data_IF_360470769873
#
_entry.id   IF_360470769873
#
_cell.length_a   1.000
_cell.length_b   1.000
_cell.length_c   1.000
_cell.angle_alpha   90.00
_cell.angle_beta   90.00
_cell.angle_gamma   90.00
#
_symmetry.space_group_name_H-M   'P 1'
#
loop_
_entity.id
_entity.type
_entity.pdbx_description
1 polymer ?
#
# COMPACT_ATOMS: atom_id res chain seq x y z
N UNK A 1 13.81 1.53 -13.82
CA UNK A 1 12.48 1.60 -13.78
C UNK A 1 11.74 0.14 -13.22
N UNK A 2 10.58 -0.32 -13.43
CA UNK A 2 10.16 -1.78 -13.49
C UNK A 2 8.52 -1.76 -14.79
N UNK A 3 8.67 -2.31 -15.75
CA UNK A 3 7.54 -2.38 -16.12
C UNK A 3 6.91 -4.05 -16.47
N UNK A 4 5.59 -4.07 -16.10
CA UNK A 4 5.26 -5.25 -16.09
C UNK A 4 4.31 -5.07 -16.81
N UNK A 5 3.98 -6.26 -18.06
CA UNK A 5 3.32 -6.19 -19.43
C UNK A 5 2.84 -7.75 -18.87
N UNK A 6 0.84 -7.95 -19.66
CA UNK A 6 0.40 -8.59 -19.36
C UNK A 6 0.58 -9.73 -18.51
N UNK A 7 1.27 -9.65 -17.58
CA UNK A 7 1.46 -10.40 -16.89
C UNK A 7 0.27 -11.67 -16.13
N UNK A 8 0.59 -12.96 -16.35
CA UNK A 8 -0.30 -13.68 -15.60
C UNK A 8 0.69 -14.86 -15.12
N UNK A 9 -0.09 -15.23 -14.17
CA UNK A 9 0.36 -16.66 -13.06
C UNK A 9 -0.86 -17.75 -12.64
N UNK A 10 -0.46 -18.97 -13.31
CA UNK A 10 -1.50 -19.73 -12.87
C UNK A 10 -0.81 -20.90 -12.64
N UNK A 11 -1.24 -21.76 -11.45
CA UNK A 11 -1.39 -22.56 -10.65
C UNK A 11 -2.13 -24.23 -10.65
N UNK A 12 -1.96 -24.51 -11.59
CA UNK A 12 -3.05 -25.65 -12.52
C UNK A 12 -4.23 -24.86 -12.99
N UNK A 13 -5.64 -24.95 -12.57
CA UNK A 13 -7.14 -24.83 -12.53
C UNK A 13 -7.12 -22.45 -11.89
N UNK A 14 -5.98 -22.53 -11.18
CA UNK A 14 -6.14 -21.24 -10.51
C UNK A 14 -5.28 -20.07 -11.01
N UNK A 15 -5.88 -18.82 -11.46
CA UNK A 15 -5.10 -17.96 -11.79
C UNK A 15 -5.06 -16.95 -10.60
N UNK A 16 -3.69 -17.06 -9.97
CA UNK A 16 -3.35 -16.35 -8.83
C UNK A 16 -3.06 -14.61 -9.85
N UNK A 17 -2.67 -14.14 -10.93
CA UNK A 17 -2.21 -13.34 -11.27
C UNK A 17 -2.73 -13.07 -12.70
N UNK A 18 -3.82 -12.64 -12.80
CA UNK A 18 -4.29 -11.97 -14.29
C UNK A 18 -4.52 -11.12 -15.11
N UNK A 19 -3.22 -11.02 -16.03
CA UNK A 19 -3.10 -9.69 -17.08
C UNK A 19 -2.68 -8.26 -16.45
N UNK A 20 -1.73 -8.49 -15.15
CA UNK A 20 -1.42 -7.35 -14.61
C UNK A 20 -0.46 -6.51 -15.64
N UNK A 21 -0.95 -5.43 -15.61
CA UNK A 21 -0.29 -3.95 -16.41
C UNK A 21 0.41 -2.66 -15.62
N UNK A 22 1.26 -2.53 -15.21
CA UNK A 22 1.76 -1.36 -14.46
C UNK A 22 3.46 -0.93 -14.47
N UNK A 23 3.91 0.40 -14.27
CA UNK A 23 4.88 0.72 -14.56
C UNK A 23 5.59 1.22 -13.31
N UNK A 24 6.33 1.13 -12.70
CA UNK A 24 6.83 1.85 -11.34
C UNK A 24 8.56 2.59 -11.66
N UNK A 25 7.88 3.93 -11.81
CA UNK A 25 9.35 5.10 -11.93
C UNK A 25 10.24 4.98 -11.10
N UNK A 26 11.25 5.35 -11.07
CA UNK A 26 12.60 5.55 -10.66
C UNK A 26 12.12 6.70 -9.57
N UNK A 27 12.87 6.46 -8.51
CA UNK A 27 12.95 7.16 -7.45
C UNK A 27 11.43 7.15 -6.28
N UNK A 28 10.41 6.45 -6.46
CA UNK A 28 9.24 6.87 -6.27
C UNK A 28 9.45 5.27 -5.00
N UNK A 29 8.31 5.80 -3.96
CA UNK A 29 7.43 4.64 -3.35
C UNK A 29 6.55 3.78 -4.11
N UNK A 30 6.68 2.90 -3.84
CA UNK A 30 4.76 2.21 -4.57
C UNK A 30 4.55 1.68 -3.06
N UNK A 31 3.38 1.67 -3.01
CA UNK A 31 2.61 0.58 -1.94
C UNK A 31 1.96 -0.29 -3.10
N UNK A 32 2.03 -1.83 -2.98
CA UNK A 32 1.42 -2.71 -3.44
C UNK A 32 0.19 -3.38 -2.71
N UNK A 33 -1.18 -3.29 -2.45
CA UNK A 33 -2.05 -2.98 -1.72
C UNK A 33 -3.20 -4.31 -2.23
N UNK A 34 -3.47 -4.81 -1.05
CA UNK A 34 -4.55 -6.10 -1.76
C UNK A 34 -5.18 -6.54 -0.30
N UNK A 35 -6.30 -7.43 -0.26
CA UNK A 35 -6.42 -8.80 0.02
C UNK A 35 -5.14 -9.99 0.48
N UNK A 36 -5.55 -10.78 1.39
CA UNK A 36 -4.74 -11.63 1.55
C UNK A 36 -5.59 -12.57 0.30
N UNK A 37 -4.26 -13.20 -0.20
CA UNK A 37 -4.88 -14.00 -1.43
C UNK A 37 -4.86 -13.23 -2.93
N UNK A 38 -4.51 -11.72 -2.67
CA UNK A 38 -5.29 -11.18 -4.11
C UNK A 38 -4.19 -11.33 -4.61
N UNK A 39 -3.01 -12.11 -4.69
CA UNK A 39 -2.19 -11.94 -6.21
C UNK A 39 -0.34 -11.01 -5.90
N UNK A 40 -0.57 -10.60 -4.07
CA UNK A 40 0.83 -9.71 -4.46
C UNK A 40 2.08 -10.19 -3.75
N UNK A 41 2.08 -11.11 -3.10
CA UNK A 41 3.65 -12.21 -2.75
C UNK A 41 3.80 -13.13 -3.88
N UNK A 42 2.78 -13.65 -5.49
CA UNK A 42 2.99 -14.05 -6.23
C UNK A 42 3.58 -13.01 -7.28
N UNK A 43 3.08 -11.81 -7.14
CA UNK A 43 3.61 -10.75 -7.98
C UNK A 43 4.84 -10.10 -7.45
N UNK A 44 5.06 -9.86 -6.44
CA UNK A 44 6.33 -10.05 -5.99
C UNK A 44 7.68 -10.59 -6.03
N UNK A 45 7.39 -12.42 -6.15
CA UNK A 45 7.97 -12.95 -6.59
C UNK A 45 8.67 -13.62 -7.95
N UNK A 46 7.50 -13.06 -8.66
CA UNK A 46 8.22 -13.03 -10.54
C UNK A 46 8.76 -11.87 -10.90
N UNK A 47 8.67 -10.54 -9.77
CA UNK A 47 9.51 -9.33 -10.19
C UNK A 47 10.65 -9.68 -9.78
N UNK A 48 10.93 -10.22 -8.48
CA UNK A 48 12.39 -10.93 -8.40
C UNK A 48 13.23 -12.09 -8.88
N UNK A 49 11.92 -12.75 -10.18
CA UNK A 49 12.73 -13.66 -10.94
C UNK A 49 12.78 -15.33 -9.44
N UNK A 50 11.71 -15.19 -8.78
CA UNK A 50 12.22 -15.98 -7.88
C UNK A 50 11.16 -17.51 -8.19
N UNK A 51 10.24 -17.30 -9.33
CA UNK A 51 8.81 -17.47 -10.17
C UNK A 51 8.91 -17.22 -11.21
N UNK A 52 8.86 -18.10 -11.83
CA UNK A 52 8.84 -17.89 -13.27
C UNK A 52 7.07 -17.32 -13.83
N UNK A 53 6.26 -16.28 -14.36
CA UNK A 53 5.35 -16.13 -14.84
C UNK A 53 5.10 -16.64 -15.95
N UNK A 54 2.98 -16.97 -16.19
CA UNK A 54 3.18 -18.29 -17.14
C UNK A 54 2.72 -17.64 -18.11
N UNK A 55 2.65 -16.13 -18.57
CA UNK A 55 2.32 -15.04 -19.40
C UNK A 55 2.88 -14.10 -19.50
N UNK A 56 3.35 -12.76 -20.29
CA UNK A 56 3.37 -11.61 -20.06
C UNK A 56 4.93 -11.44 -19.69
N UNK A 57 5.78 -10.16 -19.43
CA UNK A 57 6.95 -9.94 -19.44
C UNK A 57 7.41 -9.04 -18.13
N UNK A 58 8.77 -8.80 -17.46
CA UNK A 58 8.80 -7.94 -16.37
C UNK A 58 9.98 -7.65 -16.82
N UNK A 59 10.34 -6.42 -17.02
CA UNK A 59 11.34 -5.58 -17.39
C UNK A 59 12.08 -4.53 -16.31
N UNK A 60 13.34 -5.22 -15.63
CA UNK A 60 14.09 -4.16 -14.57
C UNK A 60 15.23 -3.44 -15.14
N UNK A 61 14.80 -1.94 -15.45
CA UNK A 61 15.21 -0.94 -16.59
C UNK A 61 16.09 -1.47 -17.56
N UNK A 62 15.14 -2.15 -18.51
CA UNK A 62 15.11 -2.76 -20.01
C UNK A 62 15.23 -4.70 -19.84
N UNK A 63 15.71 -4.65 -18.58
CA UNK A 63 16.29 -5.86 -18.62
C UNK A 63 14.93 -7.27 -18.53
N UNK A 64 15.19 -7.63 -19.38
CA UNK A 64 13.95 -9.41 -19.08
C UNK A 64 13.86 -10.02 -17.61
N UNK A 65 13.55 -10.16 -16.93
CA UNK A 65 13.88 -11.36 -15.76
C UNK A 65 14.49 -12.48 -15.89
N UNK A 66 13.68 -13.07 -16.88
CA UNK A 66 13.36 -14.25 -17.43
C UNK A 66 14.50 -14.68 -18.46
N UNK A 67 14.80 -14.04 -19.53
CA UNK A 67 15.79 -13.76 -20.48
C UNK A 67 17.68 -13.53 -20.08
N UNK A 68 17.28 -12.00 -19.00
CA UNK A 68 18.74 -11.48 -18.57
C UNK A 68 18.62 -11.41 -17.47
N UNK A 69 18.12 -12.68 -16.56
CA UNK A 69 18.21 -12.52 -14.71
C UNK A 69 19.40 -12.20 -14.39
N UNK A 70 20.61 -12.42 -14.49
CA UNK A 70 21.65 -11.61 -14.11
C UNK A 70 21.33 -9.92 -13.50
N UNK A 71 21.14 -9.61 -14.82
CA UNK A 71 21.72 -7.97 -15.25
C UNK A 71 20.26 -7.70 -14.18
N UNK A 72 18.72 -7.91 -14.42
CA UNK A 72 18.07 -7.61 -13.88
C UNK A 72 18.01 -7.57 -12.01
N UNK A 73 18.93 -8.97 -11.47
CA UNK A 73 19.01 -9.13 -10.22
C UNK A 73 19.95 -8.45 -9.72
N UNK A 74 20.96 -8.46 -10.55
CA UNK A 74 22.20 -7.19 -9.69
C UNK A 74 20.83 -5.39 -9.44
N UNK A 75 19.83 -5.64 -10.19
CA UNK A 75 19.51 -4.03 -9.80
C UNK A 75 18.63 -4.32 -8.90
N UNK A 76 17.97 -5.12 -8.13
CA UNK A 76 17.05 -5.92 -7.41
C UNK A 76 17.36 -6.01 -5.72
N UNK A 77 17.38 -5.38 -4.58
CA UNK A 77 17.14 -5.97 -3.43
C UNK A 77 15.96 -6.09 -2.53
N UNK A 78 16.08 -7.62 -2.01
CA UNK A 78 14.41 -7.99 -2.09
C UNK A 78 14.38 -8.38 -0.48
N UNK A 79 13.43 -8.25 -0.45
CA UNK A 79 13.29 -8.72 1.00
C UNK A 79 11.42 -9.26 1.42
N UNK A 80 11.80 -10.65 1.43
CA UNK A 80 10.40 -11.82 1.80
C UNK A 80 9.83 -11.32 3.11
N UNK A 81 8.74 -11.84 2.85
CA UNK A 81 7.60 -11.31 4.35
C UNK A 81 8.48 -12.50 5.57
N UNK A 82 9.11 -13.44 4.93
CA UNK A 82 10.01 -14.21 6.28
C UNK A 82 11.61 -14.33 5.95
N UNK A 83 11.93 -13.47 6.29
CA UNK A 83 13.65 -13.19 5.94
C UNK A 83 14.22 -14.72 5.82
N UNK A 84 14.96 -15.28 5.04
CA UNK A 84 15.91 -16.83 4.98
C UNK A 84 17.41 -16.20 5.74
N UNK A 85 17.11 -15.87 7.22
CA UNK A 85 18.37 -16.16 8.05
C UNK A 85 18.85 -17.18 8.13
N UNK A 86 20.24 -16.91 8.21
CA UNK A 86 21.23 -18.53 8.54
C UNK A 86 21.09 -18.49 10.26
N UNK A 87 20.44 -18.94 11.17
CA UNK A 87 19.67 -18.24 12.51
C UNK A 87 20.74 -18.79 13.66
N UNK A 88 21.85 -19.77 12.92
CA UNK A 88 23.24 -19.97 13.78
C UNK A 88 24.56 -19.09 13.39
N UNK A 89 24.37 -17.86 12.46
CA UNK A 89 25.28 -16.91 12.53
C UNK A 89 25.11 -15.80 12.99
N UNK A 90 26.13 -15.21 13.10
CA UNK A 90 25.85 -13.76 13.93
C UNK A 90 25.45 -12.68 12.85
N UNK A 91 24.94 -11.73 13.04
CA UNK A 91 24.51 -10.69 12.23
C UNK A 91 25.75 -10.26 11.10
N UNK A 92 26.43 -10.02 11.66
CA UNK A 92 28.34 -9.54 11.00
C UNK A 92 28.63 -11.01 9.73
N UNK A 93 28.51 -11.84 10.82
CA UNK A 93 29.05 -13.55 9.49
C UNK A 93 27.71 -13.49 8.28
N UNK A 94 26.35 -13.52 8.78
CA UNK A 94 25.88 -13.41 7.78
C UNK A 94 25.58 -12.07 6.78
N UNK A 95 25.70 -11.17 7.01
CA UNK A 95 26.40 -10.15 5.98
C UNK A 95 27.32 -10.02 5.11
N UNK A 96 28.51 -10.48 5.86
CA UNK A 96 29.75 -11.05 5.44
C UNK A 96 29.52 -12.16 4.04
N UNK A 97 28.58 -13.25 4.34
CA UNK A 97 28.46 -14.25 3.52
C UNK A 97 27.32 -13.49 2.31
N UNK A 98 26.27 -13.18 2.78
CA UNK A 98 25.57 -12.39 1.54
C UNK A 98 26.40 -11.26 0.84
N UNK A 99 26.67 -10.76 1.30
CA UNK A 99 27.78 -10.07 0.48
C UNK A 99 29.13 -10.50 -0.57
N UNK A 100 29.31 -11.92 0.04
CA UNK A 100 30.32 -12.70 -1.21
C UNK A 100 29.19 -13.14 -1.87
N UNK A 101 27.76 -13.57 -1.64
CA UNK A 101 27.20 -14.07 -2.63
C UNK A 101 26.57 -13.35 -3.77
N UNK A 102 26.40 -11.92 -3.16
CA UNK A 102 26.36 -10.86 -4.38
C UNK A 102 27.81 -9.92 -4.81
N UNK A 103 28.62 -11.23 -4.63
CA UNK A 103 29.95 -10.35 -5.64
C UNK A 103 30.19 -9.19 -5.47
N UNK A 104 30.11 -8.66 -3.76
CA UNK A 104 30.36 -7.40 -3.68
C UNK A 104 31.48 -7.39 -3.66
N UNK A 105 32.88 -6.48 -4.25
CA UNK A 105 34.27 -5.99 -4.50
C UNK A 105 34.72 -6.13 -2.90
N UNK A 106 36.51 -7.13 -2.90
CA UNK A 106 36.54 -7.14 -1.41
C UNK A 106 37.02 -5.86 -0.77
N UNK A 107 37.20 -4.38 -1.53
CA UNK A 107 37.64 -3.60 -1.20
C UNK A 107 36.25 -2.60 -0.60
N UNK A 108 35.21 -2.90 -1.18
CA UNK A 108 33.67 -2.20 -0.66
C UNK A 108 33.00 -2.68 0.24
N UNK A 109 33.12 -4.19 0.68
CA UNK A 109 32.76 -5.19 1.30
C UNK A 109 32.36 -4.86 2.65
N UNK A 110 33.55 -3.95 3.51
CA UNK A 110 33.91 -3.84 4.82
C UNK A 110 32.76 -2.37 5.11
N UNK A 111 33.11 -1.44 3.86
CA UNK A 111 32.29 -0.32 3.97
C UNK A 111 30.84 -0.28 4.08
N UNK A 112 30.57 -1.20 2.79
CA UNK A 112 29.20 -1.70 2.39
C UNK A 112 28.25 -2.46 3.68
N UNK A 113 29.10 -3.11 4.29
CA UNK A 113 28.51 -3.82 5.37
C UNK A 113 28.49 -2.66 6.40
N UNK A 114 29.49 -2.04 7.15
CA UNK A 114 29.05 -1.45 7.67
C UNK A 114 27.95 0.03 7.80
N UNK A 115 27.62 0.33 6.23
CA UNK A 115 26.22 1.16 5.98
C UNK A 115 25.59 0.80 5.71
N UNK A 116 25.37 -0.57 5.59
CA UNK A 116 23.73 -1.10 5.77
C UNK A 116 23.63 -1.50 7.37
N UNK A 117 24.51 -1.79 8.25
CA UNK A 117 24.16 -2.08 9.70
C UNK A 117 23.59 -1.05 10.37
N UNK A 118 24.44 0.60 10.10
CA UNK A 118 24.13 1.60 10.44
C UNK A 118 23.23 2.04 10.12
N UNK A 119 22.54 2.20 8.59
CA UNK A 119 21.34 2.14 7.87
C UNK A 119 19.88 1.54 8.79
N UNK A 120 20.28 0.07 9.25
CA UNK A 120 19.28 -0.41 9.76
C UNK A 120 19.17 -0.47 10.98
N UNK A 121 20.28 0.31 11.92
CA UNK A 121 20.23 0.61 13.08
C UNK A 121 20.16 -0.83 13.61
N UNK A 122 21.21 -2.00 12.95
CA UNK A 122 21.74 -3.11 13.96
C UNK A 122 22.89 -3.40 14.47
N UNK A 123 23.58 -2.57 14.59
CA UNK A 123 25.13 -2.26 14.98
C UNK A 123 25.44 -2.42 16.11
N UNK A 124 24.64 -2.43 16.84
CA UNK A 124 24.56 -2.91 18.57
C UNK A 124 24.71 -4.49 18.56
N UNK A 125 23.62 -4.96 17.79
CA UNK A 125 23.88 -6.35 17.62
C UNK A 125 24.31 -6.89 16.48
N UNK A 126 25.34 -6.94 15.73
CA UNK A 126 26.51 -7.13 15.34
C UNK A 126 27.17 -8.59 15.55
N UNK A 127 27.25 -8.80 16.43
CA UNK A 127 28.20 -10.03 17.03
C UNK A 127 27.02 -10.73 17.54
N UNK A 128 25.95 -10.91 17.57
CA UNK A 128 24.86 -11.74 18.13
C UNK A 128 24.52 -12.09 17.62
N UNK A 129 24.17 -13.92 17.87
CA UNK A 129 23.32 -14.77 16.68
C UNK A 129 21.99 -14.58 16.40
N UNK A 130 22.07 -14.52 15.39
CA UNK A 130 20.46 -13.85 14.65
C UNK A 130 19.44 -14.81 15.67
N UNK A 131 19.44 -16.45 15.71
CA UNK A 131 17.94 -16.73 16.54
C UNK A 131 18.32 -16.30 17.80
N UNK A 132 19.05 -15.17 18.09
CA UNK A 132 18.63 -14.74 19.86
C UNK A 132 18.01 -13.48 19.50
N UNK A 133 17.87 -13.17 18.28
CA UNK A 133 17.16 -12.27 17.65
C UNK A 133 15.42 -11.51 17.87
N UNK A 134 15.01 -10.82 18.29
CA UNK A 134 13.69 -10.48 18.20
C UNK A 134 13.22 -10.70 16.51
N UNK A 135 12.04 -10.32 16.62
CA UNK A 135 11.25 -10.43 15.19
C UNK A 135 11.93 -9.06 14.28
N UNK A 136 11.78 -8.07 14.99
CA UNK A 136 12.18 -6.70 14.87
C UNK A 136 13.48 -6.85 14.16
N UNK A 137 14.52 -7.30 15.28
CA UNK A 137 15.79 -7.27 14.82
C UNK A 137 16.13 -7.91 13.49
N UNK A 138 15.33 -9.17 13.36
CA UNK A 138 15.23 -9.77 12.57
C UNK A 138 15.24 -9.44 10.87
N UNK A 139 13.97 -8.70 10.67
CA UNK A 139 13.38 -8.06 9.77
C UNK A 139 14.32 -7.27 9.31
N UNK A 140 15.44 -6.17 9.88
CA UNK A 140 16.35 -5.23 10.03
C UNK A 140 17.91 -5.99 9.71
N UNK A 141 17.71 -7.04 9.80
CA UNK A 141 19.02 -8.11 9.25
C UNK A 141 18.30 -8.14 7.69
N UNK A 142 17.33 -8.61 7.70
CA UNK A 142 17.06 -8.88 6.45
C UNK A 142 16.67 -7.70 5.33
N UNK A 143 16.65 -6.69 5.78
CA UNK A 143 16.45 -5.80 5.35
C UNK A 143 17.89 -4.93 4.95
N UNK A 144 19.26 -5.69 5.83
CA UNK A 144 20.27 -5.23 5.67
C UNK A 144 20.62 -5.83 4.66
N UNK A 145 20.27 -7.05 4.43
CA UNK A 145 20.95 -7.79 3.14
C UNK A 145 20.12 -7.55 1.72
N UNK A 146 19.11 -6.98 1.78
CA UNK A 146 18.23 -6.74 0.89
C UNK A 146 19.26 -5.68 0.37
N UNK A 147 19.52 -4.27 1.24
CA UNK A 147 20.37 -2.93 0.59
C UNK A 147 21.84 -3.65 0.26
N UNK A 148 22.36 -4.83 1.10
CA UNK A 148 23.59 -4.79 -0.01
C UNK A 148 23.96 -4.88 -1.41
N UNK A 149 25.06 -3.96 -1.94
CA UNK A 149 25.25 -3.80 -3.34
C UNK A 149 24.53 -2.78 -3.47
N UNK A 150 24.02 -1.76 -2.84
CA UNK A 150 23.54 -0.42 -3.25
C UNK A 150 21.90 -0.24 -4.53
N UNK A 151 21.66 -1.43 -4.68
CA UNK A 151 20.54 -1.81 -5.72
C UNK A 151 19.60 -0.48 -5.83
N UNK A 152 19.59 -0.52 -6.85
CA UNK A 152 18.51 0.59 -7.53
C UNK A 152 16.84 0.75 -7.01
N UNK A 153 16.59 -0.98 -6.72
CA UNK A 153 15.29 -1.05 -6.54
C UNK A 153 15.12 -1.94 -5.30
N UNK A 154 14.25 -1.89 -4.44
CA UNK A 154 14.00 -2.26 -2.66
C UNK A 154 12.93 -3.09 -2.87
N UNK A 155 12.47 -3.81 -2.81
CA UNK A 155 11.39 -4.61 -3.11
C UNK A 155 11.10 -5.17 -1.47
N UNK A 156 9.98 -4.85 -0.86
CA UNK A 156 9.77 -5.32 0.50
C UNK A 156 8.27 -5.88 1.00
N UNK A 157 7.94 -7.41 0.69
CA UNK A 157 6.86 -8.32 0.64
C UNK A 157 6.53 -8.29 2.74
N UNK A 158 5.68 -7.59 2.59
CA UNK A 158 5.01 -7.23 3.99
C UNK A 158 6.34 -6.96 5.35
N UNK A 159 6.84 -5.87 5.17
CA UNK A 159 7.81 -5.38 5.82
C UNK A 159 7.78 -5.40 7.13
N UNK A 160 6.42 -5.51 7.61
CA UNK A 160 5.91 -4.60 9.01
C UNK A 160 5.22 -5.76 10.14
N UNK A 161 4.77 -7.15 8.92
CA UNK A 161 4.22 -7.93 9.87
C UNK A 161 4.55 -8.47 11.18
N UNK A 162 3.50 -8.66 11.91
CA UNK A 162 3.64 -8.98 13.08
C UNK A 162 5.07 -8.53 14.06
N UNK A 163 5.57 -7.13 13.77
CA UNK A 163 5.68 -6.16 14.46
C UNK A 163 5.30 -5.30 15.79
N UNK A 164 5.62 -4.83 16.43
CA UNK A 164 4.65 -3.82 17.64
C UNK A 164 4.59 -2.47 17.08
N UNK A 165 3.84 -2.10 17.74
CA UNK A 165 3.19 -0.70 16.98
C UNK A 165 4.88 0.33 16.74
N UNK A 166 6.03 0.43 17.63
CA UNK A 166 6.84 0.95 18.06
C UNK A 166 7.76 0.53 16.68
N UNK A 167 7.52 -0.68 16.36
CA UNK A 167 8.78 -0.99 15.78
C UNK A 167 8.54 -0.81 13.98
N UNK A 168 6.89 -1.00 13.91
CA UNK A 168 6.33 -0.48 12.54
C UNK A 168 6.67 0.92 12.20
N UNK A 169 6.67 1.69 13.41
CA UNK A 169 7.06 3.52 12.91
C UNK A 169 8.46 3.38 12.72
N UNK A 170 9.33 2.68 13.15
CA UNK A 170 10.52 2.65 13.20
C UNK A 170 11.12 2.07 11.67
N UNK A 171 10.22 1.14 11.30
CA UNK A 171 10.27 0.73 10.15
C UNK A 171 9.80 1.06 8.87
N UNK A 172 8.68 1.90 8.85
CA UNK A 172 8.31 2.70 8.29
C UNK A 172 9.58 3.96 8.06
N UNK A 173 9.84 4.99 8.77
CA UNK A 173 10.81 5.44 8.97
C UNK A 173 11.83 5.49 8.50
N UNK A 174 12.35 4.35 8.55
CA UNK A 174 13.54 3.65 7.32
C UNK A 174 13.15 3.70 5.78
N UNK A 175 11.85 3.16 5.84
CA UNK A 175 11.41 2.86 4.26
C UNK A 175 11.58 4.13 3.77
N UNK A 176 11.13 5.36 4.22
CA UNK A 176 11.14 6.81 3.93
C UNK A 176 12.04 7.39 3.80
N UNK A 177 13.22 7.14 4.56
CA UNK A 177 15.02 7.45 3.79
C UNK A 177 15.12 6.57 2.96
N UNK A 178 14.84 5.17 2.51
CA UNK A 178 15.24 4.38 1.52
C UNK A 178 14.97 5.19 0.14
N UNK A 179 13.41 5.33 0.38
CA UNK A 179 12.72 6.22 -1.01
C UNK A 179 13.44 7.16 -1.83
N UNK A 180 14.33 7.89 -0.71
CA UNK A 180 15.50 9.35 -1.24
C UNK A 180 16.57 8.66 -2.20
N UNK A 181 16.72 7.71 -2.29
CA UNK A 181 18.16 7.35 -2.79
C UNK A 181 17.73 5.73 -3.63
N UNK A 182 16.77 5.23 -3.49
CA UNK A 182 16.16 4.16 -4.03
C UNK A 182 14.67 4.23 -4.54
N UNK A 183 14.64 3.31 -5.66
CA UNK A 183 13.25 2.93 -5.88
C UNK A 183 12.67 2.01 -4.49
N UNK A 184 11.67 1.72 -4.37
CA UNK A 184 11.22 1.05 -3.26
C UNK A 184 9.62 0.62 -3.61
N UNK A 185 9.73 -0.68 -3.60
CA UNK A 185 8.20 -1.15 -4.05
C UNK A 185 7.79 -2.20 -2.60
N UNK A 186 6.65 -2.20 -1.80
CA UNK A 186 6.60 -2.51 -0.66
C UNK A 186 4.65 -2.80 -1.03
N UNK A 187 4.84 -3.90 -0.30
CA UNK A 187 3.50 -4.89 0.02
C UNK A 187 2.84 -4.88 0.93
N UNK A 188 1.29 -4.87 1.20
CA UNK A 188 0.94 -4.54 2.39
C UNK A 188 -0.48 -5.25 2.11
N UNK A 189 -1.16 -5.09 3.27
CA UNK A 189 -2.85 -5.39 3.40
C UNK A 189 -3.33 -4.36 4.19
N UNK A 190 -2.44 -3.42 4.85
CA UNK A 190 -2.77 -2.70 5.65
C UNK A 190 -2.42 -1.10 5.04
N UNK A 191 -3.59 -0.59 4.67
CA UNK A 191 -3.93 0.43 4.01
C UNK A 191 -3.24 1.71 4.76
N UNK A 192 -3.33 2.01 6.18
CA UNK A 192 -2.48 2.94 7.04
C UNK A 192 -1.23 3.02 6.49
N UNK A 193 -0.83 2.08 6.43
CA UNK A 193 0.78 1.52 6.58
C UNK A 193 1.36 2.02 4.83
N UNK A 194 0.59 2.05 4.15
CA UNK A 194 0.78 2.16 2.70
C UNK A 194 0.63 4.02 2.62
N UNK A 195 -0.43 4.15 2.91
CA UNK A 195 -1.06 6.17 3.08
C UNK A 195 0.39 6.72 3.48
N UNK A 196 1.09 6.22 5.01
CA UNK A 196 1.61 7.01 5.67
C UNK A 196 3.21 7.28 4.75
N UNK A 197 3.77 6.63 3.81
CA UNK A 197 4.89 6.19 3.44
C UNK A 197 4.78 6.53 1.69
N UNK A 198 3.98 5.56 1.12
CA UNK A 198 3.90 5.34 -0.16
C UNK A 198 3.47 7.02 -0.83
N UNK A 199 4.26 7.38 -1.98
CA UNK A 199 4.00 8.18 -3.14
C UNK A 199 2.45 7.69 -3.99
N UNK A 200 3.08 6.55 -4.19
CA UNK A 200 1.91 5.71 -5.26
C UNK A 200 1.38 4.33 -4.91
N UNK A 201 -0.03 4.04 -5.18
CA UNK A 201 -0.32 2.86 -4.50
C UNK A 201 -0.79 1.92 -6.11
N UNK A 202 -0.68 1.12 -5.94
CA UNK A 202 -1.26 0.02 -6.77
C UNK A 202 -2.06 -1.01 -6.15
N UNK A 203 -3.89 -0.78 -5.98
CA UNK A 203 -4.51 -1.65 -5.68
C UNK A 203 -4.83 -3.16 -6.03
N UNK A 204 -4.51 -3.98 -5.58
CA UNK A 204 -4.82 -5.24 -6.56
C UNK A 204 -6.10 -6.11 -5.71
N UNK A 205 -7.01 -6.86 -6.66
CA UNK A 205 -7.55 -7.56 -5.90
C UNK A 205 -7.92 -8.59 -7.12
N UNK A 206 -8.16 -10.23 -6.33
CA UNK A 206 -8.26 -11.42 -6.75
C UNK A 206 -7.30 -11.77 -8.59
N UNK A 207 -6.13 -10.85 -8.25
CA UNK A 207 -5.19 -11.07 -9.37
C UNK A 207 -4.97 -10.17 -10.09
N UNK A 208 -5.64 -9.11 -10.55
CA UNK A 208 -5.85 -8.12 -11.41
C UNK A 208 -5.87 -6.69 -10.47
N UNK A 209 -5.31 -5.71 -11.60
CA UNK A 209 -5.09 -4.07 -10.95
C UNK A 209 -6.61 -3.73 -10.96
N UNK A 210 -6.95 -3.09 -9.64
CA UNK A 210 -8.23 -2.43 -9.48
C UNK A 210 -7.97 -0.86 -9.41
N UNK A 211 -7.20 -0.27 -8.86
CA UNK A 211 -6.47 1.33 -9.06
C UNK A 211 -5.22 0.99 -9.06
N UNK A 212 -4.87 2.19 -9.80
CA UNK A 212 -3.71 3.02 -10.09
C UNK A 212 -3.02 4.68 -9.35
N UNK A 213 -2.93 5.01 -8.23
CA UNK A 213 -2.97 6.59 -8.17
C UNK A 213 -1.97 6.82 -6.88
N UNK A 214 -2.13 8.08 -6.61
CA UNK A 214 -1.15 8.48 -5.57
C UNK A 214 -2.55 8.40 -4.10
N UNK A 215 -2.30 8.39 -3.13
CA UNK A 215 -2.91 7.71 -1.98
C UNK A 215 -4.11 8.52 -1.76
N UNK A 216 -3.33 10.62 -2.15
CA UNK A 216 -4.09 11.70 -2.08
C UNK A 216 -5.43 12.10 -3.42
N UNK A 217 -4.91 10.83 -4.38
CA UNK A 217 -6.02 11.41 -6.11
C UNK A 217 -6.77 10.10 -5.40
N UNK A 218 -6.35 8.77 -5.07
CA UNK A 218 -7.55 7.81 -4.69
C UNK A 218 -8.63 8.02 -3.97
N UNK A 219 -8.31 8.99 -2.62
CA UNK A 219 -8.73 9.51 -1.71
C UNK A 219 -10.01 10.07 -2.45
N UNK A 220 -9.58 11.29 -3.21
CA UNK A 220 -10.65 12.32 -4.00
C UNK A 220 -11.15 11.37 -4.97
N UNK A 221 -10.78 10.68 -5.64
CA UNK A 221 -11.66 10.06 -6.76
C UNK A 221 -13.07 9.05 -6.18
N UNK A 222 -13.02 8.88 -5.13
CA UNK A 222 -13.92 8.05 -4.48
C UNK A 222 -14.76 8.91 -3.63
N UNK A 223 -14.00 9.80 -3.07
CA UNK A 223 -15.10 10.62 -2.56
C UNK A 223 -15.98 12.21 -3.50
N UNK A 224 -16.14 11.33 -4.49
CA UNK A 224 -17.08 11.93 -5.52
C UNK A 224 -18.06 12.93 -5.39
N UNK A 225 -18.45 13.18 -3.69
CA UNK A 225 -19.35 14.16 -3.42
C UNK A 225 -18.58 15.01 -2.68
N UNK A 226 -18.00 15.58 -2.07
CA UNK A 226 -17.81 16.79 -1.33
C UNK A 226 -18.72 16.66 -0.07
N UNK A 227 -18.57 15.64 0.42
CA UNK A 227 -18.98 15.17 1.80
C UNK A 227 -18.43 15.97 3.10
N UNK A 228 -19.36 16.43 4.10
CA UNK A 228 -18.79 16.88 5.10
C UNK A 228 -19.75 16.17 6.48
N UNK A 229 -19.24 15.72 7.43
CA UNK A 229 -19.30 14.89 8.44
C UNK A 229 -19.80 15.74 9.62
N UNK A 230 -20.94 16.44 10.60
CA UNK A 230 -21.23 17.08 11.59
C UNK A 230 -21.40 16.16 12.54
N UNK A 231 -21.29 16.51 13.79
CA UNK A 231 -22.00 16.10 15.15
C UNK A 231 -22.62 16.96 15.88
N UNK A 232 -23.92 17.65 15.71
CA UNK A 232 -25.03 18.80 15.81
C UNK A 232 -25.45 18.92 17.33
N UNK A 233 -25.20 19.44 17.91
CA UNK A 233 -26.63 19.13 19.46
C UNK A 233 -28.09 20.35 19.06
N UNK A 234 -28.72 19.48 19.04
CA UNK A 234 -30.12 20.22 18.91
C UNK A 234 -31.26 19.34 18.51
N UNK A 235 -32.57 19.81 18.00
CA UNK A 235 -33.70 18.98 18.05
C UNK A 235 -33.64 18.94 16.25
N UNK A 236 -33.68 17.85 15.32
CA UNK A 236 -33.54 17.09 14.23
C UNK A 236 -34.41 18.73 13.24
N UNK A 237 -35.53 18.64 13.76
CA UNK A 237 -36.18 20.05 13.10
C UNK A 237 -35.62 21.19 12.71
N UNK A 238 -34.98 21.61 14.01
CA UNK A 238 -34.31 22.81 13.84
C UNK A 238 -32.73 22.99 13.23
N UNK A 239 -32.62 21.70 13.06
CA UNK A 239 -31.19 21.80 12.72
C UNK A 239 -31.26 21.21 10.91
N UNK A 240 -32.37 20.50 10.63
CA UNK A 240 -32.88 20.61 9.18
C UNK A 240 -33.44 21.91 8.73
N UNK A 241 -34.06 22.58 9.27
CA UNK A 241 -34.31 24.09 9.07
C UNK A 241 -33.20 25.53 8.46
N UNK A 242 -31.66 24.93 9.49
CA UNK A 242 -30.71 25.21 9.08
C UNK A 242 -30.08 24.81 8.09
N UNK A 243 -30.14 23.41 7.90
CA UNK A 243 -29.58 22.92 6.38
C UNK A 243 -30.27 23.63 5.17
N UNK A 244 -31.47 23.86 5.39
CA UNK A 244 -33.05 24.46 3.73
C UNK A 244 -32.39 26.13 4.04
N UNK A 245 -31.20 26.20 4.71
CA UNK A 245 -30.82 28.06 4.18
C UNK A 245 -29.45 28.13 3.31
N UNK A 246 -28.80 26.92 3.58
CA UNK A 246 -27.64 26.99 2.83
C UNK A 246 -27.75 26.34 1.49
N UNK A 247 -27.14 27.33 0.30
CA UNK A 247 -27.01 26.99 -1.06
C UNK A 247 -25.99 26.39 -1.03
N UNK A 248 -26.28 25.05 -2.36
CA UNK A 248 -25.31 24.26 -2.65
C UNK A 248 -24.76 22.57 -1.85
N UNK A 249 -25.84 22.51 -0.98
CA UNK A 249 -25.97 21.22 -0.75
C UNK A 249 -27.02 20.43 -1.46
N UNK A 250 -26.54 19.03 -1.87
CA UNK A 250 -26.97 18.25 -1.92
C UNK A 250 -27.57 16.95 -2.10
N UNK A 251 -27.25 16.75 -1.06
CA UNK A 251 -28.14 15.73 -0.03
C UNK A 251 -27.38 16.18 1.18
N UNK A 252 -28.45 15.63 2.16
CA UNK A 252 -28.57 15.86 4.18
C UNK A 252 -29.09 14.39 4.21
N UNK A 253 -28.09 13.73 4.74
CA UNK A 253 -28.38 12.39 5.77
C UNK A 253 -28.36 12.92 7.37
N UNK A 254 -29.27 11.85 7.99
CA UNK A 254 -29.12 12.03 9.00
C UNK A 254 -29.29 10.90 9.73
N UNK A 255 -28.01 10.50 10.77
CA UNK A 255 -27.85 9.44 12.08
C UNK A 255 -27.84 9.73 13.23
N UNK A 256 -28.33 8.54 14.02
CA UNK A 256 -28.44 8.40 15.39
C UNK A 256 -26.83 8.88 16.07
N UNK A 257 -27.00 9.70 16.96
CA UNK A 257 -25.44 9.94 17.27
C UNK A 257 -25.64 9.43 18.83
N UNK A 258 -24.39 8.97 19.06
CA UNK A 258 -23.63 8.66 20.50
C UNK A 258 -23.68 9.72 21.49
N UNK A 259 -23.68 11.23 21.26
CA UNK A 259 -24.05 11.80 21.88
C UNK A 259 -25.32 12.24 22.03
N UNK A 260 -25.91 12.10 23.79
CA UNK A 260 -27.07 12.59 23.93
C UNK A 260 -27.51 14.01 23.38
N UNK A 261 -28.69 13.99 22.98
CA UNK A 261 -29.13 15.08 22.15
C UNK A 261 -28.58 15.88 21.25
N UNK A 262 -27.45 15.04 20.73
CA UNK A 262 -26.80 15.17 19.14
C UNK A 262 -27.44 14.43 18.29
N UNK A 263 -27.17 15.23 17.01
CA UNK A 263 -27.63 14.21 15.84
C UNK A 263 -26.26 14.36 15.26
N UNK A 264 -25.86 13.32 14.69
CA UNK A 264 -24.68 13.00 13.37
C UNK A 264 -25.21 12.99 11.79
N UNK A 265 -24.71 13.70 11.06
CA UNK A 265 -25.19 14.37 9.77
C UNK A 265 -24.39 14.05 8.58
N UNK A 266 -24.10 13.64 7.77
CA UNK A 266 -24.10 14.17 6.42
C UNK A 266 -24.23 14.56 5.42
N UNK A 267 -23.29 15.75 5.13
CA UNK A 267 -23.84 16.70 4.61
C UNK A 267 -22.92 16.22 2.76
N UNK A 268 -23.88 16.67 1.59
CA UNK A 268 -23.21 16.35 0.48
C UNK A 268 -23.60 17.50 -0.04
N UNK A 269 -22.02 18.07 -0.95
CA UNK A 269 -22.25 19.47 -1.01
C UNK A 269 -21.82 19.35 -3.01
N UNK A 270 -22.83 20.48 -3.49
CA UNK A 270 -22.36 20.47 -5.31
C UNK A 270 -21.18 21.30 -5.35
N UNK A 271 -20.55 20.27 -5.99
CA UNK A 271 -19.58 21.43 -6.88
C UNK A 271 -18.11 21.96 -5.76
N UNK A 272 -17.03 22.70 -6.32
CA UNK A 272 -15.97 22.48 -5.57
C UNK A 272 -16.13 23.82 -4.27
N UNK A 273 -17.09 24.02 -4.02
CA UNK A 273 -17.33 25.34 -3.02
C UNK A 273 -16.98 24.95 -1.64
N UNK A 274 -16.17 25.60 -0.92
CA UNK A 274 -16.42 25.10 0.80
C UNK A 274 -17.50 26.28 1.49
N UNK A 275 -18.40 25.40 2.06
CA UNK A 275 -20.09 25.94 2.25
C UNK A 275 -19.69 26.23 3.87
N UNK A 276 -18.52 25.17 4.28
CA UNK A 276 -18.58 25.38 5.92
C UNK A 276 -18.95 26.31 6.68
N UNK A 277 -18.32 27.52 6.16
CA UNK A 277 -19.15 29.24 7.00
C UNK A 277 -20.15 29.26 6.84
N UNK A 278 -21.06 28.82 5.77
CA UNK A 278 -22.42 28.86 5.67
C UNK A 278 -23.01 27.61 6.66
N UNK A 279 -22.83 26.85 6.75
CA UNK A 279 -23.42 25.85 7.38
C UNK A 279 -23.20 26.29 9.50
N UNK A 280 -22.24 26.65 9.32
CA UNK A 280 -21.65 27.73 10.65
C UNK A 280 -22.60 28.30 11.08
N UNK A 281 -22.81 29.51 10.45
CA UNK A 281 -24.02 30.62 10.21
C UNK A 281 -24.67 29.94 10.58
N UNK A 282 -25.23 29.25 9.87
CA UNK A 282 -26.96 28.85 9.40
C UNK A 282 -27.01 28.04 10.86
N UNK A 283 -26.26 27.31 11.12
CA UNK A 283 -26.29 26.28 12.82
C UNK A 283 -26.43 27.44 13.82
N UNK A 284 -25.78 28.44 13.64
CA UNK A 284 -25.71 29.13 14.64
C UNK A 284 -26.79 29.93 15.19
N UNK A 285 -27.32 30.36 13.96
CA UNK A 285 -28.62 31.29 13.88
C UNK A 285 -30.32 30.11 14.58
N UNK A 286 -30.13 29.15 14.30
CA UNK A 286 -30.92 28.09 15.02
C UNK A 286 -30.49 27.58 16.09
N UNK A 287 -29.47 28.06 16.68
CA UNK A 287 -28.64 27.71 18.09
C UNK A 287 -28.36 26.13 18.28
N UNK A 288 -27.73 25.93 17.45
CA UNK A 288 -27.31 24.12 16.77
C UNK A 288 -26.08 23.91 17.00
N UNK A 289 -25.41 24.10 18.20
CA UNK A 289 -24.13 24.37 18.48
C UNK A 289 -23.35 23.32 17.55
N UNK A 290 -22.38 23.15 17.02
CA UNK A 290 -21.34 22.00 16.22
C UNK A 290 -20.67 21.73 17.23
N UNK A 291 -20.71 20.11 17.13
CA UNK A 291 -19.43 19.31 18.73
C UNK A 291 -18.46 18.79 17.65
N UNK A 292 -18.67 18.73 16.27
CA UNK A 292 -17.59 18.24 15.09
C UNK A 292 -17.82 18.63 13.85
N UNK A 293 -17.17 18.86 12.87
CA UNK A 293 -17.04 18.99 11.80
C UNK A 293 -15.90 18.66 11.07
N UNK A 294 -15.80 17.51 10.45
CA UNK A 294 -14.70 17.36 9.40
C UNK A 294 -15.28 17.15 8.22
N UNK A 295 -14.24 16.86 6.93
CA UNK A 295 -15.02 16.66 5.71
C UNK A 295 -14.58 15.29 5.70
N UNK A 296 -15.98 14.66 4.88
CA UNK A 296 -16.29 13.35 4.59
C UNK A 296 -15.31 13.02 3.41
N UNK A 297 -13.61 13.12 4.13
CA UNK A 297 -13.37 12.03 2.76
C UNK A 297 -13.13 10.85 3.25
N UNK A 298 -14.03 9.81 2.17
CA UNK A 298 -13.65 8.85 2.04
C UNK A 298 -12.30 8.00 2.81
N UNK A 299 -12.19 7.78 3.84
CA UNK A 299 -10.92 6.56 4.46
C UNK A 299 -10.16 6.02 2.93
N UNK A 300 -8.77 5.95 2.61
CA UNK A 300 -8.40 4.85 1.43
C UNK A 300 -9.08 3.42 2.29
N UNK A 301 -9.30 2.98 3.75
CA UNK A 301 -10.10 1.98 3.98
C UNK A 301 -11.63 1.82 2.64
N UNK A 302 -12.49 2.70 3.09
CA UNK A 302 -13.73 2.60 2.38
C UNK A 302 -13.61 2.79 0.86
N UNK A 303 -12.58 3.99 0.34
CA UNK A 303 -12.46 3.35 -0.71
C UNK A 303 -11.53 1.88 -1.57
N UNK A 304 -10.68 1.14 -0.85
CA UNK A 304 -10.53 -0.04 -0.70
C UNK A 304 -11.64 -0.99 -1.05
N UNK A 305 -12.22 -0.81 -0.05
CA UNK A 305 -13.67 -1.79 0.15
C UNK A 305 -14.69 -1.23 -1.29
N UNK A 306 -14.99 -0.81 -1.38
CA UNK A 306 -15.75 -0.16 -2.37
C UNK A 306 -15.16 -0.56 -3.87
N UNK A 307 -14.00 -0.58 -4.16
CA UNK A 307 -13.24 -1.02 -5.29
C UNK A 307 -13.26 -2.53 -5.62
N UNK A 308 -12.83 -3.25 -3.78
CA UNK A 308 -12.90 -4.45 -4.19
C UNK A 308 -14.46 -4.69 -4.21
N UNK A 309 -15.69 -4.25 -3.98
CA UNK A 309 -16.68 -4.31 -3.70
C UNK A 309 -17.59 -4.61 -5.50
N UNK A 310 -17.22 -2.95 -6.20
CA UNK A 310 -17.62 -3.20 -7.74
C UNK A 310 -16.69 -4.06 -8.16
N UNK A 311 -15.77 -4.20 -8.11
CA UNK A 311 -15.11 -5.43 -8.85
C UNK A 311 -15.79 -6.68 -8.88
N UNK A 312 -16.62 -7.16 -7.74
CA UNK A 312 -17.21 -8.32 -7.44
C UNK A 312 -18.27 -7.68 -8.13
N UNK A 313 -19.27 -7.16 -8.56
CA UNK A 313 -19.90 -6.66 -9.23
C UNK A 313 -20.23 -6.90 -10.31
N UNK A 314 -18.96 -6.28 -10.97
CA UNK A 314 -18.82 -6.20 -12.82
C UNK A 314 -18.29 -8.02 -12.96
N UNK A 315 -17.69 -8.10 -12.06
CA UNK A 315 -17.54 -10.01 -12.39
C UNK A 315 -18.60 -10.52 -12.51
N UNK A 316 -19.68 -10.35 -11.82
CA UNK A 316 -21.03 -11.50 -11.39
C UNK A 316 -21.85 -11.31 -12.86
N UNK A 317 -21.19 -9.98 -13.38
CA UNK A 317 -22.34 -9.64 -14.74
C UNK A 317 -21.35 -10.09 -16.06
N UNK A 318 -20.01 -10.08 -16.26
CA UNK A 318 -19.44 -10.93 -16.98
C UNK A 318 -19.69 -12.40 -17.18
N UNK A 319 -19.47 -12.94 -16.22
CA UNK A 319 -19.83 -14.91 -15.97
C UNK A 319 -21.30 -14.91 -16.20
N UNK A 320 -22.09 -14.06 -15.99
CA UNK A 320 -23.63 -14.13 -16.53
C UNK A 320 -23.95 -14.25 -18.21
N UNK A 321 -23.37 -12.88 -18.07
CA UNK A 321 -23.13 -12.69 -20.13
C UNK A 321 -22.48 -13.89 -20.89
N UNK A 322 -21.18 -14.22 -20.39
CA UNK A 322 -20.48 -15.47 -20.99
C UNK A 322 -21.53 -16.93 -20.63
N UNK A 323 -22.50 -17.18 -19.73
CA UNK A 323 -22.95 -18.42 -19.81
C UNK A 323 -24.64 -18.47 -21.15
N UNK A 324 -24.80 -16.65 -20.97
CA UNK A 324 -25.79 -16.42 -21.57
C UNK A 324 -25.33 -17.05 -23.48
N UNK A 325 -23.97 -16.83 -23.74
CA UNK A 325 -23.40 -16.71 -25.05
C UNK A 325 -23.39 -18.26 -25.36
N UNK A 326 -23.25 -19.04 -24.26
CA UNK A 326 -23.01 -21.26 -24.08
C UNK A 326 -23.98 -21.37 -24.57
N UNK A 327 -25.26 -20.52 -24.00
CA UNK A 327 -26.41 -21.58 -24.19
C UNK A 327 -27.23 -21.23 -25.71
N UNK A 328 -26.90 -20.14 -25.96
CA UNK A 328 -27.37 -19.60 -27.48
C UNK A 328 -26.53 -20.63 -28.92
N UNK A 329 -25.83 -21.04 -28.37
CA UNK A 329 -25.15 -21.85 -30.03
C UNK A 329 -25.98 -23.86 -29.55
#
# INVERSE_FOLDING_TARGET
MIEVRNLVKKYGNHVAVDHLNFTVEKGKIYGFLGPNGAGKSTTMNMITGYIASTEGDILIDGHNILEEPEEAKKRIGYLPEIPPLYQDMTVREYLEFAAELKAIPREKKKSNIEEVMSTTKIEDVKNRLIKNLSKGYKQRVGLAQALLGYPEIIILDEPTVGLDPKQIIEIRDLIKGLGRKHTVILSSHILSEVSAVCDHVLIIDKGRLVASDSPENLSKLMAGDNSLELTIKGREEDIRKAFDMVENIQEVIYHDSLVKGACDVTVKVSGEQDIRENIFFALAEMKCPILKMQSGNMSLEEVFLKLTDDAEKDRAVEIDSEIFEEEGE
#
